data_IF_170433431294
#
_entry.id   IF_170433431294
#
_cell.length_a   1.000
_cell.length_b   1.000
_cell.length_c   1.000
_cell.angle_alpha   90.00
_cell.angle_beta   90.00
_cell.angle_gamma   90.00
#
_symmetry.space_group_name_H-M   'P 1'
#
loop_
_entity.id
_entity.type
_entity.pdbx_description
1 polymer ?
#
# COMPACT_ATOMS: atom_id res chain seq x y z
N UNK A 1 -47.34 -46.21 22.34
CA UNK A 1 -47.14 -44.43 22.17
C UNK A 1 -45.76 -44.50 22.00
N UNK A 2 -44.73 -44.04 21.41
CA UNK A 2 -44.78 -42.93 20.55
C UNK A 2 -43.43 -42.95 19.44
N UNK A 3 -44.32 -42.72 18.48
CA UNK A 3 -43.34 -42.66 16.92
C UNK A 3 -42.69 -41.24 16.93
N UNK A 4 -41.23 -41.09 16.98
CA UNK A 4 -40.93 -39.77 16.66
C UNK A 4 -40.98 -39.02 14.95
N UNK A 5 -41.85 -38.51 14.90
CA UNK A 5 -42.07 -38.06 13.66
C UNK A 5 -40.37 -37.27 13.51
N UNK A 6 -39.93 -37.00 12.52
CA UNK A 6 -38.77 -36.38 11.90
C UNK A 6 -39.79 -35.62 10.82
N UNK A 7 -39.52 -34.06 11.47
CA UNK A 7 -39.79 -33.18 10.91
C UNK A 7 -38.64 -32.46 10.19
N UNK A 8 -38.91 -32.93 8.65
CA UNK A 8 -37.57 -32.23 7.53
C UNK A 8 -37.91 -31.12 7.68
N UNK A 9 -36.72 -29.91 7.92
CA UNK A 9 -36.25 -28.88 8.16
C UNK A 9 -36.32 -28.41 6.30
N UNK A 10 -37.34 -27.96 5.88
CA UNK A 10 -37.16 -27.25 4.19
C UNK A 10 -36.02 -26.28 4.65
N UNK A 11 -35.14 -26.34 4.02
CA UNK A 11 -33.49 -25.55 3.81
C UNK A 11 -34.69 -24.42 3.17
N UNK A 12 -34.11 -23.26 3.51
CA UNK A 12 -34.85 -21.74 3.37
C UNK A 12 -33.88 -22.09 1.81
N UNK A 13 -34.80 -22.33 0.16
CA UNK A 13 -34.65 -22.11 -0.86
C UNK A 13 -34.36 -20.16 -1.00
N UNK A 14 -33.39 -19.74 -1.09
CA UNK A 14 -33.05 -18.49 -1.34
C UNK A 14 -33.77 -18.27 -2.85
N UNK A 15 -34.89 -17.05 -2.39
CA UNK A 15 -35.58 -17.08 -4.51
C UNK A 15 -34.57 -16.87 -4.47
N UNK A 16 -34.15 -17.46 -6.15
CA UNK A 16 -33.09 -16.87 -7.00
C UNK A 16 -33.18 -15.35 -7.28
N UNK A 17 -32.38 -14.57 -6.57
CA UNK A 17 -32.57 -13.29 -7.46
C UNK A 17 -32.39 -12.91 -8.96
N UNK A 18 -33.39 -12.82 -9.87
CA UNK A 18 -33.55 -12.46 -11.19
C UNK A 18 -33.05 -11.80 -11.45
N UNK A 19 -31.15 -12.29 -11.85
CA UNK A 19 -30.48 -11.40 -12.21
C UNK A 19 -30.42 -10.99 -13.66
N UNK A 20 -30.16 -10.08 -14.32
CA UNK A 20 -30.08 -9.28 -15.52
C UNK A 20 -28.83 -10.10 -16.35
N UNK A 21 -28.82 -10.34 -17.55
CA UNK A 21 -28.03 -11.31 -18.52
C UNK A 21 -26.70 -10.11 -18.19
N UNK A 22 -25.94 -10.95 -18.47
CA UNK A 22 -24.58 -10.02 -18.32
C UNK A 22 -24.30 -9.04 -20.05
N UNK A 23 -23.97 -8.22 -19.95
CA UNK A 23 -23.77 -7.30 -21.58
C UNK A 23 -22.17 -8.39 -21.58
N UNK A 24 -22.12 -8.93 -23.16
CA UNK A 24 -20.87 -9.44 -23.80
C UNK A 24 -20.70 -8.94 -24.90
N UNK A 25 -19.78 -8.40 -25.28
CA UNK A 25 -19.01 -8.30 -26.44
C UNK A 25 -17.80 -8.33 -27.04
N UNK A 26 -17.45 -8.62 -28.02
CA UNK A 26 -15.70 -9.07 -28.37
C UNK A 26 -14.40 -7.96 -28.21
N UNK A 27 -15.09 -6.73 -28.58
CA UNK A 27 -14.38 -5.04 -28.54
C UNK A 27 -15.17 -4.22 -27.69
N UNK A 28 -14.68 -2.91 -27.34
CA UNK A 28 -15.78 -1.74 -27.12
C UNK A 28 -15.38 -0.63 -27.28
N UNK A 29 -15.19 0.30 -28.19
CA UNK A 29 -14.97 0.89 -28.58
C UNK A 29 -16.29 1.94 -28.96
N UNK A 30 -16.44 3.01 -27.96
CA UNK A 30 -17.43 3.95 -27.71
C UNK A 30 -16.87 6.03 -27.18
N UNK A 31 -17.53 6.51 -27.32
CA UNK A 31 -17.70 7.71 -26.19
C UNK A 31 -17.72 7.52 -24.86
N UNK A 32 -19.00 7.07 -24.60
CA UNK A 32 -19.61 6.88 -23.27
C UNK A 32 -20.21 5.07 -23.55
N UNK A 33 -20.17 4.29 -22.57
CA UNK A 33 -20.58 3.29 -22.25
C UNK A 33 -21.46 2.99 -21.02
N UNK A 34 -22.62 2.86 -20.61
CA UNK A 34 -23.08 2.38 -19.16
C UNK A 34 -24.21 0.81 -19.39
N UNK A 35 -23.86 0.35 -18.29
CA UNK A 35 -24.57 -1.04 -17.29
C UNK A 35 -24.78 -1.32 -16.65
N UNK A 36 -26.35 -1.41 -16.13
CA UNK A 36 -27.13 -1.66 -14.57
C UNK A 36 -26.39 -2.90 -14.42
N UNK A 37 -26.15 -3.73 -15.28
CA UNK A 37 -25.66 -5.11 -15.04
C UNK A 37 -24.32 -5.53 -15.19
N UNK A 38 -23.97 -6.89 -14.91
CA UNK A 38 -22.43 -7.44 -15.45
C UNK A 38 -22.37 -6.99 -16.35
N UNK A 39 -21.11 -6.96 -17.22
CA UNK A 39 -20.15 -6.82 -17.78
C UNK A 39 -19.29 -7.99 -18.62
N UNK A 40 -18.94 -8.36 -19.30
CA UNK A 40 -18.00 -9.12 -19.89
C UNK A 40 -17.26 -8.69 -21.45
N UNK A 41 -16.22 -8.02 -21.77
CA UNK A 41 -15.89 -7.99 -22.75
C UNK A 41 -14.19 -8.94 -23.11
N UNK A 42 -14.89 -9.35 -24.35
CA UNK A 42 -13.47 -10.43 -24.43
C UNK A 42 -11.98 -10.04 -25.26
N UNK A 43 -12.14 -8.67 -24.58
CA UNK A 43 -10.58 -7.80 -25.96
C UNK A 43 -10.69 -6.68 -24.81
N UNK A 44 -10.04 -5.62 -25.84
CA UNK A 44 -9.52 -4.07 -25.41
C UNK A 44 -10.98 -3.29 -25.65
N UNK A 45 -11.29 -2.77 -24.29
CA UNK A 45 -12.49 -1.62 -24.06
C UNK A 45 -11.27 -0.16 -24.04
N UNK A 46 -12.16 0.62 -25.28
CA UNK A 46 -11.73 2.13 -25.64
C UNK A 46 -12.73 2.87 -25.12
N UNK A 47 -13.10 3.92 -24.31
CA UNK A 47 -13.95 4.54 -24.10
C UNK A 47 -13.46 5.89 -23.64
N UNK A 48 -14.08 6.88 -24.37
CA UNK A 48 -13.37 7.68 -24.59
C UNK A 48 -13.43 9.02 -23.36
N UNK A 49 -14.78 8.65 -22.76
CA UNK A 49 -15.22 9.80 -21.46
C UNK A 49 -15.49 9.13 -20.27
N UNK A 50 -16.48 8.35 -20.38
CA UNK A 50 -17.23 7.89 -19.27
C UNK A 50 -17.57 5.87 -19.73
N UNK A 51 -16.67 5.24 -18.81
CA UNK A 51 -17.41 3.70 -18.64
C UNK A 51 -18.04 3.52 -16.96
N UNK A 52 -19.10 3.21 -17.46
CA UNK A 52 -19.70 3.27 -16.07
C UNK A 52 -20.65 1.26 -15.97
N UNK A 53 -20.16 0.87 -14.98
CA UNK A 53 -20.88 -0.58 -14.91
C UNK A 53 -21.52 -0.47 -13.16
N UNK A 54 -22.54 -1.06 -13.37
CA UNK A 54 -22.89 -1.04 -12.36
C UNK A 54 -23.44 -2.68 -11.37
N UNK A 55 -22.46 -3.33 -12.05
CA UNK A 55 -22.53 -4.64 -11.80
C UNK A 55 -20.79 -5.22 -11.65
N UNK A 56 -20.46 -6.68 -12.11
CA UNK A 56 -19.27 -7.02 -12.20
C UNK A 56 -18.61 -6.79 -13.36
N UNK A 57 -17.25 -6.15 -13.81
CA UNK A 57 -16.45 -6.02 -14.48
C UNK A 57 -15.44 -6.96 -15.07
N UNK A 58 -15.75 -7.64 -15.99
CA UNK A 58 -14.38 -8.56 -16.84
C UNK A 58 -14.16 -7.88 -18.05
N UNK A 59 -12.79 -7.58 -17.93
CA UNK A 59 -12.19 -7.16 -19.59
C UNK A 59 -10.81 -7.92 -19.80
N UNK A 60 -10.87 -9.16 -21.15
CA UNK A 60 -9.84 -9.85 -21.40
C UNK A 60 -9.68 -9.26 -22.22
N UNK A 61 -8.53 -8.39 -22.33
CA UNK A 61 -7.89 -6.89 -22.22
C UNK A 61 -7.20 -6.06 -22.12
N UNK A 62 -6.81 -4.81 -22.57
CA UNK A 62 -7.29 -3.27 -21.97
C UNK A 62 -7.81 -2.68 -21.50
N UNK A 63 -8.03 -1.76 -20.83
CA UNK A 63 -8.69 -0.61 -20.53
C UNK A 63 -8.84 0.76 -20.50
N UNK A 64 -9.02 1.53 -21.70
CA UNK A 64 -8.59 2.96 -21.71
C UNK A 64 -10.13 3.61 -21.28
N UNK A 65 -10.03 4.48 -20.49
CA UNK A 65 -10.75 5.80 -20.60
C UNK A 65 -10.57 6.84 -19.49
N UNK A 66 -11.20 8.02 -19.86
CA UNK A 66 -10.84 9.27 -19.02
C UNK A 66 -11.46 8.69 -17.63
N UNK A 67 -12.90 8.52 -17.14
CA UNK A 67 -13.41 7.95 -16.06
C UNK A 67 -14.07 6.81 -15.91
N UNK A 68 -13.57 5.89 -15.16
CA UNK A 68 -14.33 4.74 -14.63
C UNK A 68 -15.15 4.19 -13.39
N UNK A 69 -16.23 3.63 -13.81
CA UNK A 69 -17.17 3.78 -12.59
C UNK A 69 -17.35 2.38 -12.71
N UNK A 70 -17.08 1.47 -11.91
CA UNK A 70 -17.58 0.20 -11.53
C UNK A 70 -17.95 -0.26 -9.61
N UNK A 71 -19.08 -0.61 -9.76
CA UNK A 71 -19.70 -0.56 -8.44
C UNK A 71 -19.45 -1.91 -8.02
N UNK A 72 -19.07 -3.26 -9.14
CA UNK A 72 -18.64 -4.27 -8.59
C UNK A 72 -17.37 -4.59 -8.24
N UNK A 73 -16.88 -5.97 -8.61
CA UNK A 73 -15.22 -5.95 -8.65
C UNK A 73 -15.16 -5.60 -10.37
N UNK A 74 -13.90 -4.94 -10.86
CA UNK A 74 -13.14 -4.44 -11.41
C UNK A 74 -12.10 -5.72 -11.96
N UNK A 75 -11.81 -6.42 -13.29
CA UNK A 75 -10.84 -7.26 -13.77
C UNK A 75 -10.69 -7.31 -14.75
N UNK A 76 -9.08 -6.60 -15.17
CA UNK A 76 -8.76 -6.40 -16.17
C UNK A 76 -7.42 -6.97 -16.38
N UNK A 77 -7.97 -8.05 -17.91
CA UNK A 77 -6.51 -9.03 -17.64
C UNK A 77 -4.79 -8.60 -18.36
N UNK A 78 -5.34 -7.32 -18.85
CA UNK A 78 -4.47 -6.34 -19.32
C UNK A 78 -3.99 -5.28 -18.51
N UNK A 79 -3.51 -4.07 -19.50
CA UNK A 79 -3.10 -2.73 -18.45
C UNK A 79 -4.36 -2.28 -18.65
N UNK A 80 -4.71 -1.33 -17.65
CA UNK A 80 -5.30 0.02 -17.38
C UNK A 80 -4.65 1.36 -17.14
N UNK A 81 -4.91 1.79 -18.33
CA UNK A 81 -5.07 3.93 -18.37
C UNK A 81 -6.20 4.62 -18.23
N UNK A 82 -6.06 5.36 -17.11
CA UNK A 82 -7.21 5.85 -17.31
C UNK A 82 -7.10 7.13 -16.78
N UNK A 83 -7.98 8.35 -16.59
CA UNK A 83 -7.70 9.77 -15.68
C UNK A 83 -8.18 9.02 -14.02
N UNK A 84 -9.54 8.75 -14.29
CA UNK A 84 -10.12 8.50 -12.38
C UNK A 84 -10.54 6.73 -12.70
N UNK A 85 -10.39 6.32 -11.43
CA UNK A 85 -10.50 4.71 -11.49
C UNK A 85 -11.68 4.97 -10.09
N UNK A 86 -12.96 4.19 -10.03
CA UNK A 86 -13.51 4.51 -9.14
C UNK A 86 -13.98 2.94 -9.03
N UNK A 87 -14.09 1.89 -8.37
CA UNK A 87 -14.15 0.15 -7.87
C UNK A 87 -14.61 0.33 -6.85
N UNK A 88 -16.14 -0.39 -6.64
CA UNK A 88 -17.23 -0.19 -5.34
C UNK A 88 -16.45 -1.84 -5.03
N UNK A 89 -15.93 -2.53 -5.12
CA UNK A 89 -15.72 -3.93 -4.49
C UNK A 89 -14.08 -4.12 -4.84
N UNK A 90 -13.79 -4.56 -5.82
CA UNK A 90 -11.92 -5.09 -6.03
C UNK A 90 -11.76 -4.68 -6.97
N UNK A 91 -10.66 -4.43 -7.18
CA UNK A 91 -9.63 -4.24 -8.63
C UNK A 91 -8.50 -5.08 -8.94
N UNK A 92 -8.75 -5.60 -9.64
CA UNK A 92 -7.37 -6.71 -10.28
C UNK A 92 -7.15 -6.33 -11.96
N UNK A 93 -6.08 -6.25 -12.03
CA UNK A 93 -5.55 -5.83 -12.80
C UNK A 93 -4.52 -7.58 -13.31
N UNK A 94 -3.70 -8.08 -14.55
CA UNK A 94 -3.12 -8.99 -14.85
C UNK A 94 -1.78 -8.01 -15.43
N UNK A 95 -1.81 -6.34 -15.28
CA UNK A 95 -1.04 -5.91 -16.34
C UNK A 95 -0.66 -4.93 -15.24
N UNK A 96 0.02 -3.48 -15.77
CA UNK A 96 0.07 -2.12 -14.94
C UNK A 96 -1.09 -1.37 -14.93
N UNK A 97 -0.87 -0.19 -14.03
CA UNK A 97 -2.68 0.42 -13.48
C UNK A 97 -1.77 1.53 -13.99
N UNK A 98 -1.62 2.57 -14.69
CA UNK A 98 -1.58 3.97 -14.84
C UNK A 98 -3.22 4.71 -14.74
N UNK A 99 -3.14 5.60 -13.36
CA UNK A 99 -4.53 6.46 -13.37
C UNK A 99 -4.10 7.42 -13.13
N UNK A 100 -4.43 8.87 -13.65
CA UNK A 100 -3.90 10.28 -13.72
C UNK A 100 -4.16 11.03 -12.15
N UNK A 101 -5.24 10.46 -11.83
CA UNK A 101 -5.24 11.22 -10.49
C UNK A 101 -5.99 10.64 -9.75
N UNK A 102 -7.35 9.67 -9.17
CA UNK A 102 -6.96 9.25 -7.96
C UNK A 102 -7.82 7.62 -8.41
N UNK A 103 -7.40 6.50 -8.05
CA UNK A 103 -7.63 5.27 -7.35
C UNK A 103 -8.68 5.34 -6.23
N UNK A 104 -9.95 5.08 -6.20
CA UNK A 104 -10.73 4.96 -5.25
C UNK A 104 -11.48 2.82 -5.27
N UNK A 105 -11.42 2.55 -4.37
CA UNK A 105 -11.85 1.17 -3.91
C UNK A 105 -12.83 1.33 -2.65
N UNK A 106 -13.88 0.79 -2.43
CA UNK A 106 -15.13 0.29 -1.91
C UNK A 106 -15.86 1.58 -1.73
N UNK A 107 -16.02 1.88 -3.07
CA UNK A 107 -17.37 2.76 -3.14
C UNK A 107 -18.29 2.39 -3.30
N UNK A 108 -19.34 2.91 -2.26
CA UNK A 108 -20.52 2.85 -2.29
C UNK A 108 -21.30 3.29 -3.26
N UNK A 109 -22.60 2.45 -3.50
CA UNK A 109 -23.59 2.52 -4.47
C UNK A 109 -24.11 4.22 -4.37
N UNK A 110 -24.88 4.63 -3.33
CA UNK A 110 -25.32 5.90 -3.14
C UNK A 110 -23.79 6.68 -3.33
N UNK A 111 -22.53 6.53 -3.24
CA UNK A 111 -21.38 7.49 -3.21
C UNK A 111 -20.60 7.67 -4.49
N UNK A 112 -21.16 6.54 -5.54
CA UNK A 112 -21.07 7.16 -6.90
C UNK A 112 -21.83 8.01 -7.72
N UNK A 113 -23.52 7.16 -7.22
CA UNK A 113 -24.32 7.95 -7.72
C UNK A 113 -24.55 9.51 -7.18
N UNK A 114 -23.84 9.95 -6.09
CA UNK A 114 -23.71 11.11 -5.85
C UNK A 114 -22.73 12.06 -6.86
N UNK A 115 -21.59 11.59 -7.29
CA UNK A 115 -20.32 11.69 -8.16
C UNK A 115 -20.89 12.13 -9.82
N UNK A 116 -21.67 10.90 -10.19
CA UNK A 116 -22.56 10.96 -11.23
C UNK A 116 -23.56 11.67 -11.22
N UNK A 117 -23.83 12.60 -10.51
CA UNK A 117 -25.34 13.66 -9.95
C UNK A 117 -26.54 13.17 -10.36
N UNK A 118 -26.64 11.28 -10.39
CA UNK A 118 -27.54 11.09 -10.51
C UNK A 118 -28.95 11.35 -9.33
N UNK A 119 -28.17 11.29 -8.40
CA UNK A 119 -29.50 11.71 -7.09
C UNK A 119 -29.89 12.72 -7.28
N UNK A 120 -29.22 14.47 -8.08
CA UNK A 120 -30.05 15.59 -8.16
C UNK A 120 -31.10 15.18 -9.58
N UNK A 121 -30.97 14.34 -10.32
CA UNK A 121 -32.24 14.40 -11.17
C UNK A 121 -33.79 14.37 -11.00
N UNK A 122 -34.22 14.14 -11.92
CA UNK A 122 -36.12 14.40 -11.27
C UNK A 122 -36.47 13.32 -11.16
N UNK A 123 -36.98 13.20 -10.39
CA UNK A 123 -37.73 11.48 -10.06
C UNK A 123 -38.52 10.79 -10.95
N UNK A 124 -38.65 10.00 -11.42
CA UNK A 124 -38.84 8.90 -12.54
C UNK A 124 -40.22 9.31 -12.52
N UNK A 125 -41.01 8.85 -13.30
CA UNK A 125 -42.23 9.18 -13.55
C UNK A 125 -43.37 7.58 -13.12
N UNK A 126 -42.80 6.84 -13.24
CA UNK A 126 -42.95 6.20 -12.61
C UNK A 126 -42.56 5.06 -11.28
N UNK A 127 -41.84 6.07 -10.17
CA UNK A 127 -41.99 5.96 -8.86
C UNK A 127 -40.22 5.13 -8.79
N UNK A 128 -39.55 4.81 -10.07
CA UNK A 128 -38.47 4.20 -9.85
C UNK A 128 -37.47 5.22 -8.89
N UNK A 129 -36.10 4.03 -8.47
CA UNK A 129 -35.27 4.70 -7.85
C UNK A 129 -34.26 5.42 -9.25
N UNK A 130 -33.48 6.74 -8.68
CA UNK A 130 -32.44 7.63 -9.29
C UNK A 130 -31.55 6.07 -9.60
N UNK A 131 -31.08 5.12 -8.00
CA UNK A 131 -30.66 3.85 -8.22
C UNK A 131 -30.96 3.18 -9.77
N UNK A 132 -31.61 2.96 -9.93
CA UNK A 132 -31.83 2.08 -10.67
C UNK A 132 -31.46 2.63 -12.28
N UNK A 133 -30.69 3.73 -12.23
CA UNK A 133 -30.42 3.89 -13.64
C UNK A 133 -28.72 3.71 -13.74
N UNK A 134 -28.01 3.43 -12.57
CA UNK A 134 -26.50 3.19 -12.04
C UNK A 134 -26.54 1.61 -11.77
N UNK A 135 -27.61 0.96 -11.28
CA UNK A 135 -27.51 -0.71 -10.86
C UNK A 135 -29.20 -1.13 -10.89
N UNK A 136 -29.09 -2.50 -11.47
CA UNK A 136 -30.03 -3.80 -11.21
C UNK A 136 -30.42 -3.54 -9.74
N UNK A 137 -31.20 -3.42 -8.99
CA UNK A 137 -31.85 -3.53 -8.17
C UNK A 137 -31.46 -4.85 -7.32
N UNK A 138 -31.83 -6.31 -8.00
CA UNK A 138 -31.21 -7.78 -7.79
C UNK A 138 -29.77 -8.28 -7.60
N UNK A 139 -29.23 -6.65 -8.21
CA UNK A 139 -27.91 -6.94 -7.96
C UNK A 139 -26.95 -6.08 -7.04
N UNK A 140 -27.97 -4.72 -6.79
CA UNK A 140 -27.50 -3.75 -5.30
C UNK A 140 -27.98 -4.77 -4.39
N UNK A 141 -28.74 -5.57 -4.23
CA UNK A 141 -28.94 -6.56 -3.31
C UNK A 141 -28.11 -7.47 -3.18
N UNK A 142 -27.76 -8.53 -4.23
CA UNK A 142 -26.47 -9.11 -4.52
C UNK A 142 -25.25 -8.44 -3.14
N UNK A 143 -25.04 -7.11 -3.23
CA UNK A 143 -23.68 -6.47 -2.30
C UNK A 143 -24.42 -6.11 -1.16
N UNK A 144 -25.89 -6.29 -0.47
CA UNK A 144 -26.27 -5.85 1.10
C UNK A 144 -25.34 -6.59 1.78
N UNK A 145 -24.96 -7.90 1.54
CA UNK A 145 -24.67 -9.15 2.29
C UNK A 145 -22.95 -9.42 2.68
N UNK A 146 -22.02 -8.36 2.19
CA UNK A 146 -20.38 -8.38 2.08
C UNK A 146 -20.24 -7.69 3.21
N UNK A 147 -20.55 -8.53 4.31
CA UNK A 147 -19.73 -8.87 5.52
C UNK A 147 -19.36 -10.38 5.87
N UNK A 148 -18.24 -10.58 5.54
CA UNK A 148 -17.43 -11.69 5.98
C UNK A 148 -16.24 -12.62 5.05
N UNK A 149 -16.29 -12.31 3.93
CA UNK A 149 -15.06 -13.34 3.09
C UNK A 149 -14.60 -12.73 1.91
N UNK A 150 -13.62 -12.04 1.89
CA UNK A 150 -12.27 -11.77 0.49
C UNK A 150 -12.38 -10.19 -0.11
N UNK A 151 -11.40 -9.62 0.29
CA UNK A 151 -10.73 -8.65 -0.38
C UNK A 151 -11.78 -7.73 -0.56
N UNK A 152 -12.72 -7.44 0.04
CA UNK A 152 -13.77 -6.04 -0.24
C UNK A 152 -12.64 -4.82 -0.09
N UNK A 153 -13.04 -3.85 -1.32
CA UNK A 153 -12.15 -2.65 -1.49
C UNK A 153 -9.92 -3.02 -1.71
N UNK A 154 -9.98 -4.64 -1.86
CA UNK A 154 -8.75 -4.85 -2.55
C UNK A 154 -8.18 -4.66 -3.68
N UNK A 155 -7.15 -3.84 -4.18
CA UNK A 155 -6.53 -4.03 -4.79
C UNK A 155 -5.49 -4.70 -5.45
N UNK A 156 -5.77 -5.39 -6.26
CA UNK A 156 -4.53 -6.43 -6.91
C UNK A 156 -4.07 -6.39 -8.49
N UNK A 157 -2.29 -5.93 -8.61
CA UNK A 157 -1.84 -5.88 -10.00
C UNK A 157 -0.37 -6.94 -10.26
N UNK A 158 -0.43 -7.18 -11.18
CA UNK A 158 0.76 -8.24 -11.33
C UNK A 158 1.79 -7.57 -11.58
N UNK A 159 1.48 -5.97 -12.26
CA UNK A 159 2.70 -4.80 -12.66
C UNK A 159 2.45 -3.90 -12.06
N UNK A 160 3.21 -3.04 -11.86
CA UNK A 160 3.29 -1.34 -11.25
C UNK A 160 1.82 -0.76 -10.95
N UNK A 161 1.83 -0.03 -10.25
CA UNK A 161 0.65 0.83 -9.79
C UNK A 161 1.05 2.27 -10.28
N UNK A 162 0.44 3.23 -10.78
CA UNK A 162 0.83 4.61 -10.98
C UNK A 162 -0.28 5.91 -10.33
N UNK A 163 -0.47 6.15 -9.62
CA UNK A 163 -1.25 7.51 -9.84
C UNK A 163 -1.24 9.03 -8.51
N UNK A 164 -1.85 9.74 -8.95
CA UNK A 164 -1.48 10.91 -8.16
C UNK A 164 -2.16 10.55 -7.21
N UNK A 165 -3.31 9.90 -6.41
CA UNK A 165 -3.98 9.53 -5.29
C UNK A 165 -4.45 8.46 -4.71
N UNK A 166 -4.52 7.63 -4.06
CA UNK A 166 -4.76 6.20 -3.42
C UNK A 166 -5.72 6.44 -2.36
N UNK A 167 -6.94 5.56 -2.54
CA UNK A 167 -7.39 5.66 -1.70
C UNK A 167 -8.61 4.39 -1.60
N UNK A 168 -7.75 3.39 -0.90
CA UNK A 168 -8.05 2.02 -0.89
C UNK A 168 -8.58 1.65 0.72
N UNK A 169 -9.71 0.87 0.41
CA UNK A 169 -10.48 0.30 1.56
C UNK A 169 -10.22 -0.72 2.11
N UNK A 170 -9.75 -1.52 1.12
CA UNK A 170 -9.06 -3.06 1.39
C UNK A 170 -7.57 -3.02 1.33
N UNK A 171 -6.55 -4.08 1.47
CA UNK A 171 -5.45 -4.34 1.19
C UNK A 171 -5.27 -4.06 -0.39
N UNK A 172 -3.75 -3.57 -0.73
CA UNK A 172 -3.14 -3.63 -1.89
C UNK A 172 -1.41 -4.65 -1.84
N UNK A 173 -2.24 -5.11 -2.66
CA UNK A 173 -0.94 -6.28 -3.13
C UNK A 173 -0.31 -5.83 -4.90
N UNK A 174 0.63 -6.01 -5.05
CA UNK A 174 1.84 -5.54 -5.85
C UNK A 174 2.69 -6.48 -6.27
N UNK A 175 3.35 -7.43 -7.30
CA UNK A 175 4.11 -7.64 -7.74
C UNK A 175 5.35 -6.76 -8.67
N UNK A 176 4.84 -5.88 -8.41
CA UNK A 176 6.43 -4.71 -8.58
C UNK A 176 5.83 -3.35 -8.08
N UNK A 177 6.54 -2.08 -8.73
CA UNK A 177 6.26 -1.17 -7.72
C UNK A 177 5.34 -0.23 -7.52
N UNK A 178 5.04 0.27 -6.51
CA UNK A 178 3.82 1.53 -6.33
C UNK A 178 4.35 2.94 -6.19
N UNK A 179 4.05 3.65 -7.60
CA UNK A 179 4.61 4.93 -7.44
C UNK A 179 2.92 6.08 -6.98
N UNK A 180 3.17 6.54 -5.82
CA UNK A 180 1.77 8.03 -6.00
C UNK A 180 2.26 8.96 -5.04
N UNK A 181 1.59 9.57 -5.94
CA UNK A 181 1.84 11.45 -5.25
C UNK A 181 1.61 11.05 -3.69
N UNK A 182 0.18 10.58 -3.40
CA UNK A 182 0.00 10.60 -1.64
C UNK A 182 -1.24 9.21 -1.46
N UNK A 183 -0.62 8.52 -0.23
CA UNK A 183 -1.64 7.22 -0.01
C UNK A 183 -2.13 7.97 1.18
N UNK A 184 -3.89 8.54 0.56
CA UNK A 184 -4.68 9.17 1.56
C UNK A 184 -5.04 7.60 2.71
N UNK A 185 -5.56 7.14 1.86
CA UNK A 185 -5.80 5.62 2.85
C UNK A 185 -5.63 3.91 2.13
N UNK A 186 -4.66 3.65 3.49
CA UNK A 186 -5.53 2.12 2.54
C UNK A 186 -5.50 1.46 3.81
N UNK A 187 -6.80 0.70 4.19
CA UNK A 187 -7.89 0.31 5.31
C UNK A 187 -6.85 -0.79 5.33
N UNK A 188 -6.63 -1.79 4.61
CA UNK A 188 -5.77 -3.44 4.95
C UNK A 188 -4.22 -2.67 4.93
N UNK A 189 -3.37 -3.89 4.30
CA UNK A 189 -2.07 -4.02 4.19
C UNK A 189 -1.49 -3.73 3.05
N UNK A 190 -0.56 -2.89 2.94
CA UNK A 190 -0.08 -2.42 1.51
C UNK A 190 1.01 -3.30 1.15
N UNK A 191 1.22 -4.45 0.23
CA UNK A 191 2.62 -5.21 -0.18
C UNK A 191 3.00 -4.36 -1.66
N UNK A 192 4.54 -4.56 -1.82
CA UNK A 192 5.19 -4.33 -3.02
C UNK A 192 6.03 -4.19 -3.32
N UNK A 193 7.15 -4.62 -4.54
CA UNK A 193 8.60 -4.89 -4.42
C UNK A 193 8.89 -3.57 -4.09
N UNK A 194 8.96 -2.18 -4.48
CA UNK A 194 9.11 -1.03 -4.36
C UNK A 194 7.99 -0.52 -4.00
N UNK A 195 8.02 0.84 -2.87
CA UNK A 195 6.98 1.91 -2.49
C UNK A 195 7.85 3.25 -2.70
N UNK A 196 7.51 4.16 -3.78
CA UNK A 196 7.25 5.50 -3.79
C UNK A 196 6.16 6.41 -3.35
N UNK A 197 6.66 7.05 -2.48
CA UNK A 197 5.23 7.63 -2.17
C UNK A 197 5.78 9.45 -2.07
N UNK A 198 5.25 10.63 -2.76
CA UNK A 198 5.68 11.46 -2.74
C UNK A 198 5.61 12.91 -1.61
N UNK A 199 4.27 12.27 -1.10
CA UNK A 199 3.98 13.07 -0.08
C UNK A 199 3.13 11.90 1.35
N UNK A 200 2.25 12.44 1.98
CA UNK A 200 1.96 11.27 3.05
C UNK A 200 1.46 9.85 2.77
N UNK A 201 2.03 9.23 3.12
CA UNK A 201 1.18 7.79 3.36
C UNK A 201 0.75 6.78 4.17
N UNK A 202 -0.86 6.76 4.55
CA UNK A 202 -1.64 6.20 5.61
C UNK A 202 -2.00 4.89 5.36
N UNK A 203 -1.31 3.73 5.91
CA UNK A 203 -1.74 2.44 5.40
C UNK A 203 -2.45 2.24 7.09
N UNK A 204 -3.36 1.73 7.20
CA UNK A 204 -3.93 1.42 8.82
C UNK A 204 -3.48 -0.23 9.00
N UNK A 205 -2.70 -0.83 8.40
CA UNK A 205 -1.89 -2.45 8.51
C UNK A 205 -0.88 -2.51 8.64
N UNK A 206 -0.21 -3.23 7.87
CA UNK A 206 1.33 -3.36 7.99
C UNK A 206 1.68 -3.08 6.25
N UNK A 207 2.54 -2.11 6.13
CA UNK A 207 3.15 -1.53 5.20
C UNK A 207 4.24 -2.43 4.60
N UNK A 208 4.85 -3.50 4.02
CA UNK A 208 5.95 -4.40 3.65
C UNK A 208 6.24 -4.28 2.07
N UNK A 209 7.58 -3.89 2.02
CA UNK A 209 8.35 -4.07 1.23
C UNK A 209 9.29 -4.95 0.60
N UNK A 210 9.80 -5.65 -0.46
CA UNK A 210 10.73 -6.50 -0.53
C UNK A 210 11.94 -5.85 -1.05
N UNK A 211 11.80 -4.02 -1.07
CA UNK A 211 13.32 -3.42 -1.54
C UNK A 211 13.28 -2.33 -0.81
N UNK A 212 13.33 -1.44 -1.02
CA UNK A 212 13.34 0.26 -0.50
C UNK A 212 11.84 0.61 -0.66
N UNK A 213 12.00 1.41 0.21
CA UNK A 213 10.24 2.34 0.91
C UNK A 213 11.16 3.88 0.85
N UNK A 214 10.34 4.73 0.32
CA UNK A 214 10.44 6.23 -0.12
C UNK A 214 9.42 6.69 -0.15
N UNK A 215 9.44 7.93 0.93
CA UNK A 215 8.36 8.69 1.31
C UNK A 215 8.57 9.60 1.68
N UNK A 216 8.32 10.89 0.96
CA UNK A 216 9.01 12.15 0.93
C UNK A 216 8.11 12.93 2.27
N UNK A 217 6.95 12.41 2.54
CA UNK A 217 6.38 12.97 4.18
C UNK A 217 6.17 12.10 4.65
N UNK A 218 4.91 12.48 5.47
CA UNK A 218 4.99 11.40 6.73
C UNK A 218 3.94 9.92 6.20
N UNK A 219 5.02 8.72 7.11
CA UNK A 219 4.37 7.49 6.78
C UNK A 219 3.64 6.93 8.18
N UNK A 220 2.39 6.95 8.06
CA UNK A 220 1.60 5.90 9.14
C UNK A 220 1.46 4.24 9.06
N UNK A 221 1.59 3.66 9.44
CA UNK A 221 1.36 1.94 9.42
C UNK A 221 1.39 1.59 10.56
N UNK A 222 0.73 0.34 10.71
CA UNK A 222 0.49 -0.68 11.93
C UNK A 222 1.68 -1.35 12.49
N UNK A 223 2.08 -1.63 11.13
CA UNK A 223 3.50 -1.86 11.00
C UNK A 223 4.37 -2.07 9.56
N UNK A 224 5.67 -1.68 10.07
CA UNK A 224 6.37 -1.56 9.03
C UNK A 224 7.50 -2.38 8.77
N UNK A 225 7.44 -3.11 7.55
CA UNK A 225 8.70 -4.08 6.96
C UNK A 225 9.40 -3.34 5.69
N UNK A 226 10.73 -3.13 5.53
CA UNK A 226 11.26 -2.75 4.63
C UNK A 226 12.79 -4.04 4.46
N UNK A 227 12.64 -4.58 3.69
CA UNK A 227 13.80 -5.67 2.75
C UNK A 227 15.22 -4.57 2.83
N UNK A 228 14.46 -3.19 2.03
CA UNK A 228 16.19 -2.96 1.59
C UNK A 228 16.16 -1.60 2.21
N UNK A 229 16.45 -0.34 1.77
CA UNK A 229 16.66 0.85 2.78
C UNK A 229 14.85 1.76 2.69
N UNK A 230 14.97 2.38 3.97
CA UNK A 230 14.02 3.20 4.79
C UNK A 230 14.73 4.92 4.27
N UNK A 231 13.61 5.10 3.44
CA UNK A 231 14.35 7.03 3.36
C UNK A 231 12.58 7.72 3.56
N UNK A 232 12.05 8.47 4.64
CA UNK A 232 11.30 9.07 5.00
C UNK A 232 11.28 10.52 5.47
N UNK A 233 10.07 10.88 5.63
CA UNK A 233 10.54 12.50 6.18
C UNK A 233 9.94 12.08 7.91
N UNK A 234 8.97 11.52 8.47
CA UNK A 234 8.68 10.83 9.33
C UNK A 234 7.75 9.57 9.40
N UNK A 235 7.89 8.80 10.52
CA UNK A 235 7.37 7.50 10.72
C UNK A 235 6.86 7.24 12.46
N UNK A 236 5.66 7.09 12.54
CA UNK A 236 4.37 7.23 13.14
C UNK A 236 3.87 5.41 13.10
N UNK A 237 4.62 4.57 14.04
CA UNK A 237 4.38 3.21 13.75
C UNK A 237 3.32 3.06 15.07
N UNK A 238 2.45 2.07 14.33
CA UNK A 238 1.73 1.59 16.34
C UNK A 238 2.12 0.44 16.78
N UNK A 239 3.05 -0.73 15.50
CA UNK A 239 4.19 -1.62 16.21
C UNK A 239 5.03 -1.72 15.55
N UNK A 240 5.56 -2.44 15.22
CA UNK A 240 7.26 -3.03 15.08
C UNK A 240 7.36 -2.09 13.94
N UNK A 241 9.01 -1.55 13.74
CA UNK A 241 9.61 -0.91 12.30
C UNK A 241 10.77 -1.63 11.84
N UNK A 242 10.80 -2.16 11.05
CA UNK A 242 12.19 -3.21 10.77
C UNK A 242 12.73 -2.82 9.42
N UNK A 243 13.93 -2.45 9.08
CA UNK A 243 14.60 -2.13 8.03
C UNK A 243 15.96 -3.75 7.90
N UNK A 244 16.14 -3.83 6.99
CA UNK A 244 17.48 -4.70 6.64
C UNK A 244 18.22 -3.97 6.61
N UNK A 245 18.48 -2.80 5.55
CA UNK A 245 18.87 -2.07 5.06
C UNK A 245 19.28 -1.23 5.92
N UNK A 246 19.06 0.37 5.74
CA UNK A 246 19.34 1.70 6.54
C UNK A 246 17.47 2.19 6.72
N UNK A 247 17.62 2.71 8.10
CA UNK A 247 16.75 3.98 8.00
C UNK A 247 17.44 5.32 8.29
N UNK A 248 16.43 6.15 7.25
CA UNK A 248 16.87 7.30 7.46
C UNK A 248 15.56 8.35 7.34
N UNK A 249 15.83 9.29 8.50
CA UNK A 249 14.37 10.31 8.28
C UNK A 249 14.91 11.64 8.59
N UNK A 250 14.13 12.20 8.00
CA UNK A 250 14.07 13.83 8.53
C UNK A 250 13.35 14.21 9.81
N UNK A 251 12.25 13.37 10.39
CA UNK A 251 11.74 14.31 11.28
C UNK A 251 12.01 12.82 12.29
N UNK A 252 10.59 12.80 12.98
CA UNK A 252 10.34 11.94 13.91
C UNK A 252 10.23 10.62 13.48
N UNK A 253 11.14 9.50 14.60
CA UNK A 253 10.65 8.09 14.18
C UNK A 253 10.43 7.47 15.65
N UNK A 254 8.57 6.91 15.74
CA UNK A 254 8.19 6.77 16.29
C UNK A 254 7.26 5.10 16.51
N UNK A 255 7.57 4.23 17.58
CA UNK A 255 7.05 2.92 17.27
C UNK A 255 6.53 2.93 18.77
N UNK A 256 5.13 2.80 18.76
CA UNK A 256 4.22 3.43 19.96
C UNK A 256 4.25 2.12 20.87
N UNK A 257 4.15 0.76 20.51
CA UNK A 257 3.54 -0.51 21.00
C UNK A 257 4.68 -1.28 20.42
N UNK A 258 5.83 -1.02 19.36
CA UNK A 258 6.77 -2.36 19.16
C UNK A 258 7.72 -1.87 19.23
N UNK A 259 9.00 -2.80 18.94
CA UNK A 259 10.16 -2.02 18.88
C UNK A 259 10.78 -1.33 17.26
N UNK A 260 12.07 -0.75 17.08
CA UNK A 260 12.82 -0.35 15.76
C UNK A 260 13.99 -1.02 15.54
N UNK A 261 14.16 -1.59 14.45
CA UNK A 261 15.39 -2.75 14.21
C UNK A 261 15.60 -2.40 12.83
N UNK A 262 17.18 -1.60 12.37
CA UNK A 262 17.34 -1.72 11.28
C UNK A 262 18.79 -2.74 11.28
N UNK A 263 19.18 -3.51 10.06
CA UNK A 263 19.98 -4.30 9.52
C UNK A 263 21.47 -3.12 9.79
N UNK A 264 21.60 -2.10 9.36
CA UNK A 264 22.50 -0.98 9.28
C UNK A 264 22.78 -0.57 10.56
N UNK A 265 22.19 0.95 9.95
CA UNK A 265 22.02 2.44 10.77
C UNK A 265 20.40 3.14 10.62
N UNK A 266 20.39 3.98 12.05
CA UNK A 266 19.24 4.31 11.81
C UNK A 266 19.60 5.75 12.01
N UNK A 267 19.32 7.06 11.40
CA UNK A 267 19.56 7.98 11.64
C UNK A 267 18.49 9.12 11.44
N UNK A 268 18.28 10.04 11.87
CA UNK A 268 16.86 11.35 11.74
C UNK A 268 17.79 12.56 12.53
N UNK A 269 17.23 13.81 12.19
CA UNK A 269 17.15 15.07 12.82
C UNK A 269 16.45 15.14 13.58
N UNK A 270 15.29 14.45 13.60
CA UNK A 270 14.10 14.18 15.28
C UNK A 270 14.68 13.72 16.16
N UNK A 271 13.90 12.95 16.51
CA UNK A 271 13.94 11.99 17.80
C UNK A 271 13.87 10.56 16.97
N UNK A 272 14.50 9.75 17.91
CA UNK A 272 14.11 8.14 17.64
C UNK A 272 13.10 7.76 19.29
N UNK A 273 12.23 7.35 19.28
CA UNK A 273 11.54 6.44 20.21
C UNK A 273 10.43 5.24 19.81
N UNK A 274 10.74 4.14 20.62
CA UNK A 274 10.38 2.76 20.75
C UNK A 274 9.59 2.50 21.71
N UNK A 275 8.50 1.88 22.14
CA UNK A 275 8.06 1.73 23.32
C UNK A 275 8.82 0.30 23.94
N UNK A 276 9.25 -0.36 23.17
CA UNK A 276 10.27 -1.46 23.34
C UNK A 276 12.10 -1.34 22.95
N UNK A 277 12.56 -2.21 22.40
CA UNK A 277 14.00 -2.25 21.81
C UNK A 277 13.88 -1.26 20.90
N UNK A 278 15.38 -0.74 20.83
CA UNK A 278 15.77 -0.22 19.60
C UNK A 278 16.80 -0.53 19.00
N UNK A 279 17.37 -1.56 17.66
CA UNK A 279 18.01 -2.55 17.46
C UNK A 279 19.32 -1.51 15.89
N UNK A 280 20.24 -1.20 15.90
CA UNK A 280 20.84 -0.96 14.54
C UNK A 280 21.95 -1.58 14.85
N UNK A 281 22.58 -2.58 13.18
CA UNK A 281 23.96 -3.25 13.02
C UNK A 281 24.72 -2.26 13.12
N UNK A 282 24.90 -0.99 12.66
CA UNK A 282 25.74 -0.22 12.76
C UNK A 282 25.62 1.33 13.86
N UNK A 283 25.40 2.07 12.83
CA UNK A 283 25.30 3.35 13.71
C UNK A 283 24.02 4.08 14.17
N UNK A 284 23.27 4.49 15.13
CA UNK A 284 22.65 4.92 15.61
C UNK A 284 22.67 6.26 15.99
N UNK A 285 21.93 7.54 15.22
CA UNK A 285 21.85 8.96 15.35
C UNK A 285 20.40 9.46 15.18
N UNK A 286 20.09 10.11 16.81
CA UNK A 286 19.03 11.39 16.43
C UNK A 286 19.35 12.42 17.06
N UNK A 287 19.01 13.84 16.30
CA UNK A 287 19.60 15.33 16.82
C UNK A 287 18.90 15.98 17.81
N UNK A 288 17.91 15.25 18.01
CA UNK A 288 16.77 15.39 19.34
C UNK A 288 16.60 14.54 20.57
N UNK A 289 16.80 13.54 20.52
CA UNK A 289 16.88 12.44 21.51
C UNK A 289 16.61 11.09 21.15
N UNK A 290 16.82 10.20 21.54
CA UNK A 290 16.67 8.53 21.61
C UNK A 290 16.25 8.05 22.83
N UNK A 291 14.95 7.46 22.79
CA UNK A 291 14.35 6.60 24.47
C UNK A 291 13.61 5.63 24.22
N UNK A 292 13.92 4.57 24.90
CA UNK A 292 12.70 3.50 24.72
C UNK A 292 12.03 3.31 25.93
N UNK A 293 11.46 2.15 26.05
CA UNK A 293 10.73 1.76 27.13
C UNK A 293 11.57 0.83 28.10
N UNK A 294 10.89 1.45 29.71
CA UNK A 294 11.35 1.62 30.76
C UNK A 294 12.69 -0.04 30.73
N UNK A 295 12.21 -1.15 30.91
CA UNK A 295 12.56 -2.67 31.20
C UNK A 295 13.33 -3.01 29.21
N UNK A 296 13.42 -2.01 28.73
CA UNK A 296 14.15 -2.70 27.20
C UNK A 296 15.57 -1.69 27.09
N UNK A 297 16.00 -2.05 26.28
CA UNK A 297 17.32 -1.45 26.06
C UNK A 297 17.63 -0.41 24.54
N UNK A 298 18.86 0.17 24.16
CA UNK A 298 19.44 0.18 23.19
C UNK A 298 20.80 0.03 22.30
N UNK A 299 20.63 -1.09 21.58
CA UNK A 299 21.69 -1.92 20.93
C UNK A 299 22.31 -1.25 19.33
N UNK A 300 23.12 -0.27 19.64
CA UNK A 300 23.72 -0.05 18.57
C UNK A 300 24.78 -1.00 17.99
N UNK A 301 25.55 -0.93 16.88
CA UNK A 301 26.82 -1.63 16.49
C UNK A 301 27.11 -3.09 16.35
N UNK A 302 25.61 -3.93 16.80
CA UNK A 302 25.57 -5.38 16.64
C UNK A 302 26.61 -6.38 15.69
N UNK A 303 26.71 -5.74 14.25
CA UNK A 303 26.80 -6.44 13.61
C UNK A 303 28.74 -6.03 13.11
N UNK A 304 29.30 -5.06 14.18
CA UNK A 304 30.40 -4.79 13.94
C UNK A 304 31.75 -4.70 15.47
N UNK A 305 32.56 -5.19 14.99
CA UNK A 305 33.66 -5.32 15.74
C UNK A 305 33.59 -3.67 17.05
N UNK A 306 34.24 -3.57 18.24
CA UNK A 306 34.25 -3.14 18.88
C UNK A 306 35.08 -1.86 18.65
N UNK A 307 36.19 -2.70 17.89
CA UNK A 307 37.56 -1.42 17.51
C UNK A 307 37.13 -0.30 16.54
N UNK A 308 35.91 -0.94 15.98
CA UNK A 308 35.20 0.09 14.92
C UNK A 308 34.24 1.30 15.60
N UNK A 309 33.86 1.10 17.05
CA UNK A 309 32.41 1.62 16.85
C UNK A 309 32.79 3.38 16.60
N UNK A 310 34.04 3.96 17.60
CA UNK A 310 34.55 4.93 17.63
C UNK A 310 34.11 5.93 16.38
N UNK A 311 33.62 5.19 14.99
CA UNK A 311 34.33 5.34 13.57
C UNK A 311 32.71 5.27 13.22
N UNK A 312 32.13 4.09 13.05
CA UNK A 312 31.29 3.14 12.31
C UNK A 312 29.89 2.90 12.92
N UNK A 313 30.34 2.13 14.53
CA UNK A 313 29.04 1.66 15.17
C UNK A 313 28.83 2.59 16.61
N UNK A 314 28.54 3.95 16.40
CA UNK A 314 28.51 4.64 17.39
C UNK A 314 26.91 4.91 17.26
N UNK A 315 26.60 5.83 19.30
CA UNK A 315 25.55 6.27 19.10
C UNK A 315 25.37 7.99 19.41
N UNK A 316 24.32 8.87 18.47
CA UNK A 316 24.81 9.94 19.02
C UNK A 316 23.73 10.47 18.87
N UNK A 317 23.18 11.51 20.12
CA UNK A 317 22.06 12.28 20.23
C UNK A 317 21.88 13.62 21.28
N UNK A 318 21.25 14.23 21.16
CA UNK A 318 21.50 15.49 22.25
C UNK A 318 22.01 15.11 23.89
N UNK A 319 21.64 14.17 24.22
CA UNK A 319 22.13 13.25 25.46
C UNK A 319 22.74 11.89 25.09
N UNK A 320 23.22 11.73 26.14
CA UNK A 320 23.68 9.80 26.12
C UNK A 320 22.46 9.23 26.60
N UNK A 321 21.55 8.47 25.55
CA UNK A 321 21.10 7.73 26.23
C UNK A 321 20.64 7.10 27.31
N UNK A 322 20.19 6.59 28.35
CA UNK A 322 19.95 6.19 29.65
C UNK A 322 20.51 4.50 29.72
N UNK A 323 19.79 3.81 28.65
CA UNK A 323 19.20 2.29 28.66
C UNK A 323 20.24 2.23 27.43
N UNK A 324 21.22 2.89 27.05
CA UNK A 324 22.37 2.11 25.95
C UNK A 324 23.04 1.26 26.20
N UNK A 325 23.11 -0.28 25.97
CA UNK A 325 23.72 -1.14 25.91
C UNK A 325 24.87 -1.80 25.52
N UNK A 326 24.72 -1.24 24.34
CA UNK A 326 26.04 -1.52 23.23
C UNK A 326 26.05 -0.30 22.11
N UNK A 327 27.17 -0.24 21.26
CA UNK A 327 28.11 0.81 20.22
C UNK A 327 28.14 1.93 21.06
N UNK A 328 29.32 2.95 20.88
CA UNK A 328 29.92 3.98 21.69
C UNK A 328 29.35 5.44 21.53
N UNK A 329 28.68 5.86 22.33
CA UNK A 329 28.10 7.24 23.09
C UNK A 329 29.43 8.14 22.27
N UNK A 330 29.12 8.57 20.93
CA UNK A 330 30.17 9.92 20.56
C UNK A 330 29.37 10.92 20.31
N UNK A 331 29.72 12.43 20.93
CA UNK A 331 29.08 13.38 20.83
C UNK A 331 28.72 14.14 19.58
N UNK A 332 27.82 15.07 18.98
CA UNK A 332 28.13 15.80 18.48
C UNK A 332 27.94 15.29 16.85
N UNK A 333 27.53 13.82 16.82
CA UNK A 333 27.18 13.42 15.15
C UNK A 333 26.12 13.58 14.93
N UNK A 334 25.36 13.62 13.80
CA UNK A 334 24.48 14.29 13.33
C UNK A 334 23.60 13.59 11.99
N UNK A 335 22.85 13.69 11.25
CA UNK A 335 22.53 12.29 10.14
C UNK A 335 23.42 13.14 8.77
N UNK A 336 23.72 14.22 8.82
CA UNK A 336 24.79 14.60 7.79
C UNK A 336 26.30 13.36 7.67
N UNK A 337 26.59 13.50 8.70
CA UNK A 337 27.82 12.33 9.30
C UNK A 337 27.76 11.28 8.56
N UNK A 338 26.07 10.56 8.75
CA UNK A 338 26.14 9.12 8.55
C UNK A 338 25.77 9.32 7.28
N UNK A 339 25.18 10.70 6.49
CA UNK A 339 25.32 10.37 5.21
C UNK A 339 26.28 10.80 4.28
N UNK A 340 27.44 11.36 4.75
CA UNK A 340 29.01 11.57 4.57
C UNK A 340 29.72 9.55 4.56
N UNK A 341 29.11 9.37 5.80
CA UNK A 341 30.12 8.23 5.60
C UNK A 341 29.30 6.90 4.72
N UNK A 342 27.97 7.15 4.21
CA UNK A 342 27.13 6.22 3.07
C UNK A 342 27.78 6.14 1.97
N UNK A 343 28.27 7.51 1.49
CA UNK A 343 28.63 7.91 0.25
C UNK A 343 30.12 7.76 0.05
N UNK A 344 30.95 7.62 1.13
CA UNK A 344 32.17 7.30 1.05
C UNK A 344 32.18 5.97 0.78
N UNK A 345 31.58 5.06 1.34
CA UNK A 345 31.31 3.38 1.16
C UNK A 345 30.30 3.63 -0.21
N UNK A 346 29.81 3.85 -1.19
CA UNK A 346 29.41 3.94 -2.27
C UNK A 346 30.49 3.95 -3.18
N UNK A 347 31.60 4.85 -2.36
CA UNK A 347 32.63 4.88 -3.61
C UNK A 347 33.82 4.09 -3.33
N UNK A 348 33.33 3.57 -2.31
CA UNK A 348 34.70 2.67 -1.74
C UNK A 348 34.34 1.12 -2.24
N UNK A 349 32.79 0.94 -2.64
CA UNK A 349 32.45 -0.76 -3.48
C UNK A 349 32.37 -0.42 -4.74
N UNK A 350 32.36 0.89 -5.68
CA UNK A 350 32.48 0.86 -6.91
C UNK A 350 33.78 0.80 -7.80
N UNK A 351 35.23 1.48 -6.59
CA UNK A 351 36.29 0.65 -7.31
C UNK A 351 36.79 -0.66 -6.69
N UNK A 352 36.76 -1.13 -5.58
CA UNK A 352 36.92 -2.22 -4.93
C UNK A 352 35.94 -3.56 -5.33
N UNK A 353 34.85 -3.55 -6.18
CA UNK A 353 34.93 -5.07 -7.06
C UNK A 353 35.75 -5.19 -8.26
N UNK A 354 35.94 -4.11 -9.41
CA UNK A 354 36.87 -4.04 -10.59
C UNK A 354 38.14 -4.39 -10.19
N UNK A 355 38.63 -4.42 -8.83
CA UNK A 355 39.80 -4.64 -8.15
C UNK A 355 40.09 -5.52 -6.92
N UNK A 356 39.15 -6.72 -6.96
CA UNK A 356 38.63 -7.94 -6.55
C UNK A 356 38.74 -9.17 -7.83
N UNK A 357 38.18 -8.39 -8.72
CA UNK A 357 37.99 -9.40 -9.60
C UNK A 357 39.22 -9.24 -10.66
N UNK A 358 40.11 -8.07 -10.28
CA UNK A 358 41.75 -8.05 -10.94
C UNK A 358 42.55 -8.46 -10.29
N UNK A 359 42.06 -8.99 -9.03
CA UNK A 359 43.37 -9.64 -7.80
C UNK A 359 42.81 -11.37 -8.36
N UNK A 360 41.55 -11.46 -8.41
CA UNK A 360 41.12 -12.87 -9.11
C UNK A 360 41.74 -13.64 -10.63
N UNK A 361 41.66 -12.37 -11.34
CA UNK A 361 42.22 -12.98 -12.74
C UNK A 361 44.11 -12.77 -13.00
N UNK A 362 44.50 -12.43 -11.77
CA UNK A 362 46.06 -12.71 -11.84
C UNK A 362 46.26 -14.29 -11.76
N UNK A 363 47.05 -15.10 -12.56
CA UNK A 363 47.33 -15.85 -12.80
C UNK A 363 48.27 -16.15 -11.56
N UNK A 364 48.40 -17.20 -10.61
CA UNK A 364 49.13 -17.25 -9.33
C UNK A 364 51.20 -16.94 -10.13
#
# INVERSE_FOLDING_TARGET
>A
MTKRTTTATKKPVLAALDLPAPVQTTRLKRKQFASTGDVHIQGDAVITTQFIVGGDCLIDGDLEAEEVFCLGKLTVTGDIRVQSLYVGHALDAGGNIDVEYLIKTGCSADWMARMLELDQRKPAADGSSYMDILVHPAILKRYDHHDAFGGFGDIQALGYVACADLDCHGNVQLDDVLEVGEIQFVGGHLSAAAIHVAGDCNCQGELFSETDIQVEGALFAANLICQGNLDVASIHSQGDISTWGYLRATGEVSSLRGEIHSGRWIATKGSVYAAKYIKSGESLVAEKGISCGADYGILAATSLPRSRWATHGFVSAASKPRLLLSGQFVEGKKLKHIDALEKKRETELDWEVPRRLKREMQPV
#
